data_IF_428361282389
#
_entry.id   IF_428361282389
#
_cell.length_a   1.000
_cell.length_b   1.000
_cell.length_c   1.000
_cell.angle_alpha   90.00
_cell.angle_beta   90.00
_cell.angle_gamma   90.00
#
_symmetry.space_group_name_H-M   'P 1'
#
loop_
_entity.id
_entity.type
_entity.pdbx_description
1 polymer ?
#
# COMPACT_ATOMS: atom_id res chain seq x y z
N UNK A 1 20.02 8.56 26.57
CA UNK A 1 20.08 7.84 25.53
C UNK A 1 19.55 6.79 26.03
N UNK A 2 18.41 6.10 25.40
CA UNK A 2 17.70 4.98 25.80
C UNK A 2 18.78 3.98 24.59
N UNK A 3 19.31 3.24 24.81
CA UNK A 3 20.07 2.19 24.38
C UNK A 3 19.80 0.48 24.38
N UNK A 4 18.29 0.82 24.70
CA UNK A 4 17.30 -0.56 24.65
C UNK A 4 16.19 -0.42 23.73
N UNK A 5 16.41 -1.69 22.57
CA UNK A 5 15.63 -1.46 21.79
C UNK A 5 14.46 -2.47 22.57
N UNK A 6 13.09 -1.83 21.81
CA UNK A 6 12.07 -2.30 22.22
C UNK A 6 11.50 -3.58 20.77
N UNK A 7 11.27 -4.59 21.42
CA UNK A 7 11.27 -6.06 20.28
C UNK A 7 9.89 -5.78 19.44
N UNK A 8 8.91 -5.13 20.44
CA UNK A 8 7.33 -5.01 19.67
C UNK A 8 7.46 -4.17 18.81
N UNK A 9 8.35 -3.05 18.51
CA UNK A 9 8.90 -1.80 17.53
C UNK A 9 9.31 -2.62 16.48
N UNK A 10 10.47 -3.34 16.58
CA UNK A 10 11.23 -4.12 15.66
C UNK A 10 10.45 -5.01 15.15
N UNK A 11 9.38 -5.76 15.67
CA UNK A 11 8.49 -7.03 15.19
C UNK A 11 7.88 -6.38 14.41
N UNK A 12 7.14 -5.13 14.65
CA UNK A 12 6.52 -4.48 13.60
C UNK A 12 6.66 -4.06 12.54
N UNK A 13 8.23 -3.80 12.58
CA UNK A 13 9.20 -3.20 11.36
C UNK A 13 9.48 -4.32 10.61
N UNK A 14 10.18 -5.38 11.10
CA UNK A 14 10.35 -6.92 10.53
C UNK A 14 9.38 -7.29 9.81
N UNK A 15 7.38 -7.33 10.31
CA UNK A 15 6.37 -8.07 9.44
C UNK A 15 6.40 -7.03 8.58
N UNK A 16 6.48 -5.46 8.52
CA UNK A 16 5.98 -4.59 7.14
C UNK A 16 6.99 -5.02 5.96
N UNK A 17 8.78 -5.03 6.75
CA UNK A 17 9.52 -5.21 5.20
C UNK A 17 9.22 -6.68 4.90
N UNK A 18 8.71 -7.88 5.94
CA UNK A 18 8.67 -9.61 5.06
C UNK A 18 7.34 -8.89 4.04
N UNK A 19 6.44 -8.10 4.06
CA UNK A 19 4.93 -7.86 3.51
C UNK A 19 5.63 -7.66 2.04
N UNK A 20 6.61 -6.12 2.33
CA UNK A 20 6.90 -5.56 1.00
C UNK A 20 8.06 -6.42 0.46
N UNK A 21 7.95 -7.15 0.80
CA UNK A 21 9.63 -7.88 -0.20
C UNK A 21 8.96 -9.64 0.01
N UNK A 22 8.07 -9.69 -1.11
CA UNK A 22 7.69 -10.99 -1.87
C UNK A 22 8.65 -12.14 -1.30
N UNK A 23 8.22 -13.29 -0.60
CA UNK A 23 9.32 -14.38 -0.66
C UNK A 23 10.29 -14.43 0.59
N UNK A 24 10.28 -12.70 1.52
CA UNK A 24 11.57 -12.45 2.04
C UNK A 24 10.96 -13.20 3.63
N UNK A 25 12.27 -14.36 3.87
CA UNK A 25 12.06 -14.67 5.71
C UNK A 25 12.57 -14.15 6.68
N UNK A 26 12.06 -13.56 7.42
CA UNK A 26 12.53 -13.03 8.60
C UNK A 26 12.55 -13.54 9.90
N UNK A 27 13.84 -13.89 10.89
CA UNK A 27 13.21 -14.57 11.87
C UNK A 27 14.10 -13.86 13.07
N UNK A 28 13.47 -13.05 13.74
CA UNK A 28 13.57 -12.21 14.91
C UNK A 28 13.94 -13.14 16.30
N UNK A 29 15.08 -13.21 17.12
CA UNK A 29 15.14 -13.45 18.09
C UNK A 29 15.82 -12.22 19.42
N UNK A 30 14.65 -12.59 20.18
CA UNK A 30 15.50 -11.65 21.07
C UNK A 30 15.59 -12.59 22.49
N UNK A 31 16.97 -12.60 22.90
CA UNK A 31 17.90 -13.33 23.83
C UNK A 31 18.38 -12.56 25.20
N UNK A 32 17.07 -11.68 25.67
CA UNK A 32 18.02 -10.65 26.59
C UNK A 32 17.25 -11.23 27.62
N UNK A 33 16.26 -12.10 27.78
CA UNK A 33 15.51 -13.27 28.89
C UNK A 33 15.99 -14.47 28.77
N UNK A 34 15.62 -15.03 30.10
CA UNK A 34 16.14 -16.18 30.12
C UNK A 34 15.19 -17.15 29.52
N UNK A 35 13.69 -17.01 28.98
CA UNK A 35 13.20 -17.62 27.81
C UNK A 35 13.13 -16.82 26.62
N UNK A 36 13.85 -17.17 25.30
CA UNK A 36 14.27 -16.87 24.56
C UNK A 36 13.12 -16.14 23.33
N UNK A 37 12.41 -15.34 23.10
CA UNK A 37 11.54 -14.31 22.53
C UNK A 37 11.77 -14.97 20.98
N UNK A 38 11.01 -15.92 19.88
CA UNK A 38 11.18 -15.92 18.36
C UNK A 38 10.37 -15.36 17.56
N UNK A 39 10.28 -14.81 17.19
CA UNK A 39 9.01 -14.79 15.53
C UNK A 39 9.67 -14.73 14.32
N UNK A 40 8.67 -15.26 13.51
CA UNK A 40 9.20 -15.35 11.89
C UNK A 40 8.34 -14.72 11.10
N UNK A 41 8.73 -13.96 10.11
CA UNK A 41 7.87 -13.44 9.11
C UNK A 41 8.22 -13.71 7.62
N UNK A 42 7.09 -14.93 7.04
CA UNK A 42 7.16 -14.93 5.91
C UNK A 42 5.84 -14.71 4.61
N UNK A 43 6.07 -13.89 3.69
CA UNK A 43 4.58 -13.93 2.95
C UNK A 43 4.91 -13.80 1.57
N UNK A 44 4.39 -15.21 0.99
CA UNK A 44 4.40 -15.63 -0.27
C UNK A 44 4.06 -14.62 -1.35
N UNK A 45 2.63 -13.94 -0.84
CA UNK A 45 1.38 -12.99 -1.10
C UNK A 45 1.88 -11.60 -1.39
N UNK A 46 2.93 -11.20 -0.61
CA UNK A 46 3.41 -10.11 -0.46
C UNK A 46 2.98 -9.05 -0.28
N UNK A 47 2.64 -7.67 -0.42
CA UNK A 47 1.43 -6.45 -0.15
C UNK A 47 0.01 -6.82 -0.20
N UNK A 48 -0.27 -8.02 -0.93
CA UNK A 48 -1.32 -8.73 -1.27
C UNK A 48 -1.49 -9.20 0.62
N UNK A 49 -1.25 -9.84 0.62
CA UNK A 49 -1.27 -10.34 2.25
C UNK A 49 -1.20 -9.16 3.36
N UNK A 50 -0.69 -8.22 3.13
CA UNK A 50 -0.37 -7.11 3.90
C UNK A 50 -2.04 -6.60 4.03
N UNK A 51 -2.28 -6.50 2.68
CA UNK A 51 -4.08 -5.64 2.74
C UNK A 51 -4.72 -6.98 3.02
N UNK A 52 -4.68 -8.41 3.09
CA UNK A 52 -5.59 -8.96 4.11
C UNK A 52 -5.07 -9.21 5.80
N UNK A 53 -4.03 -8.72 6.21
CA UNK A 53 -3.81 -8.29 7.10
C UNK A 53 -3.96 -7.18 7.85
N UNK A 54 -4.20 -5.98 7.19
CA UNK A 54 -4.77 -5.10 7.65
C UNK A 54 -6.51 -5.16 7.97
N UNK A 55 -7.39 -5.40 6.90
CA UNK A 55 -8.76 -5.80 6.60
C UNK A 55 -9.20 -6.74 7.88
N UNK A 56 -8.28 -7.54 8.52
CA UNK A 56 -8.65 -8.40 9.31
C UNK A 56 -9.84 -8.27 10.43
N UNK A 57 -10.22 -7.28 10.53
CA UNK A 57 -10.97 -7.16 11.93
C UNK A 57 -12.47 -6.63 10.90
N UNK A 58 -12.41 -5.80 9.23
CA UNK A 58 -13.57 -5.68 9.01
C UNK A 58 -13.93 -6.33 7.82
N UNK A 59 -15.24 -6.26 7.76
CA UNK A 59 -15.90 -7.26 6.66
C UNK A 59 -15.30 -6.61 5.01
N UNK A 60 -14.70 -7.30 4.26
CA UNK A 60 -14.51 -7.31 3.14
C UNK A 60 -15.89 -6.87 2.11
N UNK A 61 -15.63 -5.90 1.38
CA UNK A 61 -17.05 -5.92 0.10
C UNK A 61 -17.23 -6.49 -0.49
N UNK A 62 -16.02 -7.28 -1.20
CA UNK A 62 -15.76 -8.22 -2.30
C UNK A 62 -14.46 -9.24 -1.76
N UNK A 63 -13.94 -10.58 -2.32
CA UNK A 63 -12.97 -11.14 -1.87
C UNK A 63 -11.69 -11.19 -1.98
N UNK A 64 -11.73 -10.65 -3.72
CA UNK A 64 -10.42 -10.58 -4.20
C UNK A 64 -9.76 -9.49 -3.73
N UNK A 65 -8.51 -9.83 -3.66
CA UNK A 65 -7.82 -8.28 -3.41
C UNK A 65 -7.27 -7.96 -4.44
N UNK A 66 -7.51 -6.47 -5.62
CA UNK A 66 -6.92 -6.25 -6.08
C UNK A 66 -5.62 -5.61 -6.41
N UNK A 67 -4.96 -6.27 -7.46
CA UNK A 67 -3.44 -6.32 -7.34
C UNK A 67 -2.59 -5.63 -8.62
N UNK A 68 -1.73 -4.58 -8.69
CA UNK A 68 -1.29 -3.78 -9.52
C UNK A 68 0.70 -4.17 -9.63
N UNK A 69 0.58 -4.23 -10.98
CA UNK A 69 2.05 -3.72 -10.55
C UNK A 69 2.48 -3.49 -11.82
N UNK A 70 3.44 -2.09 -12.16
CA UNK A 70 4.05 -1.58 -13.31
C UNK A 70 5.23 -0.93 -12.92
N UNK A 71 6.08 -1.03 -14.27
CA UNK A 71 7.71 -0.53 -14.56
C UNK A 71 7.46 0.71 -15.78
N UNK A 72 7.83 1.97 -15.18
CA UNK A 72 8.00 2.92 -16.14
C UNK A 72 9.20 3.78 -15.60
N UNK A 73 10.22 3.84 -16.91
CA UNK A 73 11.69 4.75 -16.72
C UNK A 73 12.36 4.28 -14.98
N UNK A 74 12.36 3.09 -15.07
CA UNK A 74 12.65 2.65 -13.81
C UNK A 74 12.29 2.90 -12.73
N UNK A 75 10.97 2.86 -12.27
CA UNK A 75 10.49 3.14 -11.45
C UNK A 75 9.61 2.10 -11.10
N UNK A 76 9.79 1.35 -10.57
CA UNK A 76 8.51 0.26 -10.32
C UNK A 76 7.16 0.80 -9.11
N UNK A 77 6.02 -0.14 -9.53
CA UNK A 77 5.08 0.54 -8.48
C UNK A 77 4.53 -0.64 -8.44
N UNK A 78 3.94 -1.06 -7.18
CA UNK A 78 3.39 -2.06 -6.73
C UNK A 78 1.81 -1.88 -6.10
N UNK A 79 0.71 -1.73 -6.21
CA UNK A 79 -0.70 -1.51 -5.52
C UNK A 79 -1.12 -2.72 -4.86
N UNK A 80 -1.73 -3.45 -3.92
CA UNK A 80 -2.72 -3.60 -3.58
C UNK A 80 -3.98 -2.88 -2.76
N UNK A 81 -4.97 -3.62 -2.94
CA UNK A 81 -6.30 -3.17 -2.45
C UNK A 81 -7.70 -3.76 -2.40
N UNK A 82 -8.26 -3.34 -1.33
CA UNK A 82 -9.96 -3.74 -0.98
C UNK A 82 -11.10 -2.71 -0.52
N UNK A 83 -11.72 -2.70 -0.79
CA UNK A 83 -12.87 -2.00 -0.01
C UNK A 83 -13.54 -2.87 1.14
N UNK A 84 -13.85 -2.28 2.36
CA UNK A 84 -14.50 -3.04 3.43
C UNK A 84 -15.54 -2.10 3.75
N UNK A 85 -16.17 -2.62 4.86
CA UNK A 85 -17.67 -1.44 4.91
C UNK A 85 -17.22 -0.62 6.43
N UNK A 86 -16.01 -0.38 6.49
CA UNK A 86 -15.70 0.86 7.45
C UNK A 86 -15.79 1.83 6.46
N UNK A 87 -15.90 3.37 6.72
CA UNK A 87 -16.14 4.86 6.68
C UNK A 87 -14.84 5.27 6.42
N UNK A 88 -13.77 4.42 6.53
CA UNK A 88 -12.05 5.50 6.73
C UNK A 88 -11.37 4.63 5.33
N UNK A 89 -10.59 5.82 4.67
CA UNK A 89 -9.84 5.35 3.85
C UNK A 89 -8.48 4.93 4.87
N UNK A 90 -8.11 4.06 4.16
CA UNK A 90 -6.73 3.44 5.27
C UNK A 90 -5.31 3.11 3.97
N UNK A 91 -4.67 4.12 3.54
CA UNK A 91 -4.49 4.01 2.35
C UNK A 91 -2.85 4.88 2.61
N UNK A 92 -1.60 3.47 2.48
CA UNK A 92 0.13 3.32 2.74
C UNK A 92 0.42 3.74 2.22
N UNK A 93 1.18 4.51 2.17
CA UNK A 93 2.58 4.39 1.05
C UNK A 93 3.75 4.15 1.56
N UNK A 94 4.60 3.49 0.55
CA UNK A 94 6.05 3.13 0.95
C UNK A 94 7.06 3.45 -0.22
N UNK A 95 8.31 3.96 -0.26
CA UNK A 95 9.01 4.37 -1.39
C UNK A 95 10.32 3.35 -0.84
N UNK A 96 11.09 2.72 -1.64
CA UNK A 96 12.02 1.65 -1.46
C UNK A 96 12.00 1.03 0.25
N UNK A 97 10.51 0.71 0.75
CA UNK A 97 10.34 -0.03 1.39
C UNK A 97 10.30 1.12 2.90
N UNK A 98 10.38 2.42 2.72
CA UNK A 98 10.41 3.33 3.60
C UNK A 98 8.67 3.75 3.90
N UNK A 99 8.27 3.59 4.96
CA UNK A 99 6.63 4.15 5.27
C UNK A 99 7.01 5.92 4.65
N UNK A 100 6.03 6.33 4.17
CA UNK A 100 5.67 7.76 3.92
C UNK A 100 4.48 8.15 4.21
N UNK A 101 4.38 8.17 6.11
CA UNK A 101 3.25 8.96 6.74
C UNK A 101 2.11 9.97 6.21
N UNK A 102 3.28 10.87 6.04
CA UNK A 102 3.24 11.76 5.35
C UNK A 102 2.29 12.30 3.88
N UNK A 103 2.11 11.10 3.16
CA UNK A 103 1.80 10.91 2.00
C UNK A 103 3.00 11.09 0.81
N UNK A 104 2.54 11.75 -0.30
CA UNK A 104 3.91 12.20 -1.24
C UNK A 104 2.97 12.26 -3.06
N UNK A 105 4.05 12.25 -3.86
CA UNK A 105 3.75 12.16 -4.96
C UNK A 105 2.72 10.96 -5.39
N UNK A 106 3.35 9.65 -5.22
CA UNK A 106 2.88 8.42 -5.87
C UNK A 106 1.43 8.12 -4.77
N UNK A 107 1.24 8.87 -3.52
CA UNK A 107 0.03 8.36 -3.05
C UNK A 107 -1.59 9.73 -3.70
N UNK A 108 -0.81 10.91 -4.16
CA UNK A 108 -1.43 11.72 -5.17
C UNK A 108 -2.15 11.16 -6.33
N UNK A 109 -0.91 10.57 -7.10
CA UNK A 109 -1.09 9.73 -8.46
C UNK A 109 -1.61 8.56 -8.02
N UNK A 110 -1.67 7.76 -7.01
CA UNK A 110 -2.89 6.82 -6.97
C UNK A 110 -4.04 7.29 -6.77
N UNK A 111 -4.20 7.85 -5.84
CA UNK A 111 -5.82 8.37 -5.78
C UNK A 111 -6.50 9.11 -6.97
N UNK A 112 -5.79 9.91 -7.59
CA UNK A 112 -6.08 10.69 -9.03
C UNK A 112 -6.70 9.70 -10.32
N UNK A 113 -5.39 8.05 -10.15
CA UNK A 113 -5.51 7.55 -10.73
C UNK A 113 -6.53 6.80 -10.54
N UNK A 114 -7.50 6.23 -9.36
CA UNK A 114 -8.41 5.91 -8.64
C UNK A 114 -9.70 6.14 -9.30
N UNK A 115 -9.79 7.35 -8.94
CA UNK A 115 -10.73 8.29 -9.35
C UNK A 115 -11.01 8.47 -10.97
N UNK A 116 -10.21 8.32 -11.35
CA UNK A 116 -10.28 8.87 -13.12
C UNK A 116 -10.77 6.98 -13.61
N UNK A 117 -9.74 6.03 -12.87
CA UNK A 117 -10.88 4.66 -13.64
C UNK A 117 -11.91 4.34 -13.26
N UNK A 118 -12.23 4.59 -11.75
CA UNK A 118 -13.69 4.59 -11.22
C UNK A 118 -14.42 5.07 -12.12
N UNK A 119 -14.55 6.33 -12.77
CA UNK A 119 -15.15 7.33 -13.51
C UNK A 119 -15.52 6.88 -14.80
N UNK A 120 -14.32 6.48 -15.47
CA UNK A 120 -14.49 6.08 -16.82
C UNK A 120 -15.24 4.68 -17.19
N UNK A 121 -14.79 4.17 -16.05
CA UNK A 121 -15.21 2.42 -16.34
C UNK A 121 -16.86 2.21 -15.56
N UNK A 122 -17.47 3.47 -14.75
CA UNK A 122 -18.70 3.66 -14.89
C UNK A 122 -19.66 4.62 -15.48
N UNK A 123 -18.60 4.93 -16.33
CA UNK A 123 -19.42 6.09 -17.15
C UNK A 123 -19.08 4.71 -18.97
N UNK A 124 -18.40 4.01 -19.12
CA UNK A 124 -18.30 2.57 -20.25
C UNK A 124 -19.51 2.29 -20.19
N UNK A 125 -19.92 1.50 -18.98
CA UNK A 125 -20.68 0.61 -18.92
C UNK A 125 -22.03 0.99 -17.85
N UNK A 126 -22.40 2.35 -18.38
CA UNK A 126 -23.31 3.18 -18.44
C UNK A 126 -24.04 3.24 -16.54
N UNK A 127 -22.88 2.75 -15.90
CA UNK A 127 -23.68 2.57 -14.44
C UNK A 127 -24.19 4.01 -13.96
N UNK A 128 -23.10 5.10 -14.27
CA UNK A 128 -23.51 6.91 -14.40
C UNK A 128 -24.01 6.91 -15.80
N UNK A 129 -24.97 7.72 -15.15
CA UNK A 129 -26.13 8.56 -16.50
C UNK A 129 -25.51 9.52 -17.35
N UNK A 130 -25.63 9.83 -18.23
CA UNK A 130 -24.89 11.15 -19.07
C UNK A 130 -24.88 12.47 -17.84
N UNK A 131 -26.00 12.65 -17.39
CA UNK A 131 -26.90 13.62 -16.41
C UNK A 131 -26.40 13.80 -14.88
N UNK A 132 -25.80 12.53 -14.66
CA UNK A 132 -24.89 12.19 -13.40
C UNK A 132 -23.36 12.78 -13.11
N UNK A 133 -23.33 13.54 -12.24
CA UNK A 133 -21.81 13.96 -12.01
C UNK A 133 -20.98 12.67 -11.82
N UNK A 134 -19.59 12.94 -11.27
CA UNK A 134 -18.57 11.82 -11.92
C UNK A 134 -18.77 11.35 -10.34
N UNK A 135 -18.04 10.55 -9.86
CA UNK A 135 -18.19 10.13 -8.12
C UNK A 135 -17.12 10.86 -8.02
N UNK A 136 -16.57 11.62 -6.69
CA UNK A 136 -15.48 12.21 -6.09
C UNK A 136 -14.63 11.41 -5.49
N UNK A 137 -13.40 11.65 -5.62
CA UNK A 137 -12.33 10.56 -4.86
C UNK A 137 -13.06 10.28 -3.57
N UNK A 138 -13.23 11.01 -2.69
CA UNK A 138 -13.81 10.48 -1.26
C UNK A 138 -14.67 9.48 -1.27
N UNK A 139 -15.60 9.69 -2.43
CA UNK A 139 -17.04 8.09 -2.19
C UNK A 139 -16.07 7.22 -2.51
N UNK A 140 -14.88 7.15 -3.92
CA UNK A 140 -14.31 6.13 -4.01
C UNK A 140 -13.13 5.50 -3.12
N UNK A 141 -13.12 6.42 -2.27
CA UNK A 141 -12.26 5.80 -1.27
C UNK A 141 -12.76 5.62 -0.13
N UNK A 142 -13.95 5.28 0.33
CA UNK A 142 -14.90 5.19 1.46
C UNK A 142 -14.26 4.23 1.32
N UNK A 143 -14.44 3.25 2.73
CA UNK A 143 -13.55 2.10 3.10
C UNK A 143 -12.85 1.44 2.25
N UNK A 144 -11.63 1.86 1.80
CA UNK A 144 -10.86 1.92 0.97
C UNK A 144 -9.20 1.31 1.86
N UNK A 145 -8.69 0.40 1.74
CA UNK A 145 -7.58 -0.45 2.68
C UNK A 145 -6.88 -0.82 1.41
N UNK A 146 -5.32 0.03 0.83
CA UNK A 146 -4.90 0.07 0.21
C UNK A 146 -3.43 0.21 0.55
N UNK A 147 -2.33 -0.49 -0.21
CA UNK A 147 -0.91 -0.32 -0.20
C UNK A 147 -0.38 -0.28 -1.83
N UNK A 148 0.33 0.98 -1.62
CA UNK A 148 0.94 1.57 -2.54
C UNK A 148 2.48 1.77 -2.15
N UNK A 149 3.10 0.66 -3.01
CA UNK A 149 4.88 0.66 -3.14
C UNK A 149 5.62 1.10 -4.46
N UNK A 150 6.53 2.43 -4.09
CA UNK A 150 7.25 2.54 -4.92
C UNK A 150 8.63 1.96 -4.95
N UNK A 151 9.46 1.51 -5.38
CA UNK A 151 10.87 1.76 -5.62
C UNK A 151 11.58 1.79 -6.90
N UNK A 152 12.40 2.79 -6.92
CA UNK A 152 13.17 3.97 -7.42
C UNK A 152 14.80 3.79 -7.05
N UNK A 153 15.35 3.77 -8.23
CA UNK A 153 16.79 3.69 -8.12
C UNK A 153 17.54 4.54 -7.36
N UNK A 154 18.64 4.85 -6.49
CA UNK A 154 18.95 5.71 -5.31
C UNK A 154 19.17 6.70 -5.97
N UNK A 155 19.80 7.52 -7.59
CA UNK A 155 19.63 8.46 -8.17
C UNK A 155 18.61 9.23 -8.54
N UNK A 156 17.50 8.77 -8.05
CA UNK A 156 15.98 9.21 -8.09
C UNK A 156 15.75 9.71 -7.02
N UNK A 157 15.48 11.19 -7.01
CA UNK A 157 14.58 12.01 -5.38
C UNK A 157 12.98 11.69 -5.81
N UNK A 158 11.67 11.52 -4.92
CA UNK A 158 10.26 11.59 -5.28
C UNK A 158 10.21 12.75 -5.82
N UNK A 159 11.18 14.05 -5.75
CA UNK A 159 10.62 15.05 -6.44
C UNK A 159 11.55 15.13 -8.09
N UNK A 160 12.42 14.19 -8.30
CA UNK A 160 12.46 14.31 -9.65
C UNK A 160 11.52 13.39 -10.30
N UNK A 161 10.91 12.32 -9.57
CA UNK A 161 10.00 11.06 -10.38
C UNK A 161 8.45 12.38 -10.45
N UNK A 162 8.27 12.90 -9.74
CA UNK A 162 7.30 14.07 -9.86
C UNK A 162 7.09 15.05 -10.88
N UNK A 163 8.51 15.92 -11.28
CA UNK A 163 8.44 16.36 -12.26
C UNK A 163 8.65 15.88 -13.50
N UNK A 164 9.47 14.92 -13.73
CA UNK A 164 9.01 13.66 -15.32
C UNK A 164 7.31 12.95 -15.06
N UNK A 165 6.76 13.68 -14.06
CA UNK A 165 5.36 12.86 -14.19
C UNK A 165 4.92 11.61 -14.70
N UNK A 166 6.15 10.22 -13.79
CA UNK A 166 6.12 9.45 -14.06
C UNK A 166 4.86 8.50 -13.11
N UNK A 167 4.76 8.95 -11.72
CA UNK A 167 3.54 8.78 -10.85
C UNK A 167 2.18 9.09 -11.10
N UNK A 168 2.00 9.88 -12.50
CA UNK A 168 0.98 10.44 -12.88
C UNK A 168 -0.15 9.84 -14.19
N UNK A 169 0.90 8.83 -14.82
CA UNK A 169 0.99 8.31 -16.21
C UNK A 169 0.45 6.82 -16.19
N UNK A 170 -0.03 6.31 -14.60
CA UNK A 170 -0.52 5.09 -14.66
C UNK A 170 -1.70 4.74 -14.30
#
# INVERSE_FOLDING_TARGET
EETIFDFGTLKHRFREIAFLTKGLKIVARDKREEEEKEVTFHYEGGIKEFVQYLNKSNTALYDDILYFEGNKDGVMVEVAMQHNDAYTENTYGFVNNINTPEGGTHIVGFRNALTKTFNDYARKNKLLKDSEPNLSGDDIREGLTAIVSVKIRQNRSLETVKQEGLLTAW
#
